data_IF_687473805997
#
_entry.id   IF_687473805997
#
_cell.length_a   1.000
_cell.length_b   1.000
_cell.length_c   1.000
_cell.angle_alpha   90.00
_cell.angle_beta   90.00
_cell.angle_gamma   90.00
#
_symmetry.space_group_name_H-M   'P 1'
#
loop_
_entity.id
_entity.type
_entity.pdbx_description
1 polymer ?
#
# COMPACT_ATOMS: atom_id res chain seq x y z
N UNK A 1 10.88 -26.82 -9.46
CA UNK A 1 9.80 -26.28 -9.15
C UNK A 1 8.29 -27.10 -8.89
N UNK A 2 7.36 -27.24 -8.11
CA UNK A 2 5.89 -27.45 -8.76
C UNK A 2 5.52 -26.27 -9.20
N UNK A 3 4.20 -25.97 -9.97
CA UNK A 3 3.78 -24.93 -10.60
C UNK A 3 3.45 -24.15 -9.32
N UNK A 4 3.04 -24.51 -8.20
CA UNK A 4 2.38 -23.68 -7.36
C UNK A 4 3.85 -22.37 -6.78
N UNK A 5 5.03 -23.18 -6.51
CA UNK A 5 6.01 -22.61 -6.02
C UNK A 5 6.36 -21.17 -7.11
N UNK A 6 5.93 -21.78 -8.49
CA UNK A 6 6.13 -20.86 -9.86
C UNK A 6 5.42 -19.73 -9.74
N UNK A 7 4.22 -19.84 -9.75
CA UNK A 7 3.04 -18.98 -9.60
C UNK A 7 3.29 -17.89 -7.85
N UNK A 8 3.80 -18.66 -6.89
CA UNK A 8 4.19 -17.65 -5.82
C UNK A 8 5.11 -16.88 -6.11
N UNK A 9 6.10 -17.25 -7.00
CA UNK A 9 7.18 -16.49 -6.92
C UNK A 9 7.00 -15.45 -7.87
N UNK A 10 6.11 -15.20 -9.26
CA UNK A 10 5.76 -14.27 -9.78
C UNK A 10 4.69 -13.47 -8.80
N UNK A 11 3.65 -13.94 -8.35
CA UNK A 11 3.12 -12.68 -7.59
C UNK A 11 4.14 -12.24 -6.74
N UNK A 12 4.89 -12.68 -6.13
CA UNK A 12 6.20 -12.40 -5.25
C UNK A 12 6.87 -10.98 -5.95
N UNK A 13 7.28 -11.64 -7.16
CA UNK A 13 8.00 -10.84 -8.20
C UNK A 13 7.13 -9.19 -8.39
N UNK A 14 5.61 -9.51 -8.67
CA UNK A 14 5.05 -8.31 -8.91
C UNK A 14 4.43 -7.15 -7.49
N UNK A 15 4.46 -8.22 -6.51
CA UNK A 15 4.32 -6.69 -5.34
C UNK A 15 5.91 -6.42 -5.17
N UNK A 16 6.99 -7.05 -5.48
CA UNK A 16 8.02 -6.32 -5.04
C UNK A 16 8.36 -5.16 -6.64
N UNK A 17 7.71 -5.52 -7.34
CA UNK A 17 8.41 -4.59 -8.57
C UNK A 17 7.48 -3.19 -8.56
N UNK A 18 6.24 -3.29 -7.65
CA UNK A 18 5.66 -2.71 -7.91
C UNK A 18 5.57 -1.89 -6.02
N UNK A 19 6.11 -2.35 -4.83
CA UNK A 19 6.88 -1.84 -3.90
C UNK A 19 8.05 -1.22 -4.08
N UNK A 20 8.72 -1.59 -4.68
CA UNK A 20 10.39 -1.35 -4.87
C UNK A 20 10.44 0.23 -5.59
N UNK A 21 9.86 0.08 -6.64
CA UNK A 21 9.38 0.93 -7.32
C UNK A 21 8.68 2.44 -7.29
N UNK A 22 7.31 2.23 -6.42
CA UNK A 22 6.58 3.57 -5.59
C UNK A 22 7.64 3.66 -4.33
N UNK A 23 8.49 3.07 -3.69
CA UNK A 23 9.26 3.08 -2.58
C UNK A 23 10.66 4.25 -2.82
N UNK A 24 11.33 3.61 -4.09
CA UNK A 24 12.50 4.56 -5.10
C UNK A 24 11.75 5.52 -4.69
N UNK A 25 10.48 5.75 -5.90
CA UNK A 25 9.92 7.47 -6.04
C UNK A 25 9.42 8.41 -4.93
N UNK A 26 9.22 7.49 -4.12
CA UNK A 26 9.03 8.26 -2.84
C UNK A 26 10.47 9.02 -2.24
N UNK A 27 11.16 8.38 -2.36
CA UNK A 27 12.51 8.48 -1.78
C UNK A 27 12.96 9.57 -2.49
N UNK A 28 13.11 9.95 -3.45
CA UNK A 28 13.30 10.59 -4.47
C UNK A 28 12.28 11.99 -4.60
N UNK A 29 11.16 12.10 -3.42
CA UNK A 29 9.97 12.99 -3.44
C UNK A 29 9.56 13.60 -4.77
N UNK A 30 8.25 12.61 -5.02
CA UNK A 30 7.93 13.30 -6.44
C UNK A 30 6.71 13.98 -6.08
N UNK A 31 6.58 15.10 -6.58
CA UNK A 31 5.83 16.28 -5.56
C UNK A 31 4.31 16.28 -6.45
N UNK A 32 4.10 15.06 -7.49
CA UNK A 32 3.03 15.16 -7.42
C UNK A 32 1.92 14.25 -6.76
N UNK A 33 3.06 13.65 -5.64
CA UNK A 33 2.06 12.64 -4.88
C UNK A 33 1.45 13.71 -3.53
N UNK A 34 2.07 14.90 -3.45
CA UNK A 34 1.36 16.00 -2.28
C UNK A 34 -0.14 16.37 -2.70
N UNK A 35 -0.49 16.48 -3.80
CA UNK A 35 -2.38 16.01 -3.65
C UNK A 35 -3.10 15.21 -2.92
N UNK A 36 -2.12 13.80 -2.96
CA UNK A 36 -2.76 12.39 -2.46
C UNK A 36 -2.70 13.18 -0.68
N UNK A 37 -1.26 13.13 0.14
CA UNK A 37 -1.36 13.15 1.40
C UNK A 37 -2.41 14.75 1.85
N UNK A 38 -2.56 15.54 0.87
CA UNK A 38 -3.39 16.87 1.21
C UNK A 38 -4.85 16.03 1.62
N UNK A 39 -5.46 15.25 0.78
CA UNK A 39 -6.39 14.59 0.57
C UNK A 39 -6.88 14.15 1.95
N UNK A 40 -5.48 13.74 2.92
CA UNK A 40 -5.46 13.26 4.04
C UNK A 40 -5.37 14.10 5.25
N UNK A 41 -5.14 15.49 4.79
CA UNK A 41 -5.02 16.73 5.83
C UNK A 41 -3.51 16.72 5.83
N UNK A 42 -2.75 16.20 5.31
CA UNK A 42 -1.10 16.29 5.44
C UNK A 42 -0.89 17.84 4.67
N UNK A 43 -0.19 18.18 5.37
CA UNK A 43 0.14 19.78 4.65
C UNK A 43 2.20 19.61 3.70
N UNK A 44 2.30 20.52 3.10
CA UNK A 44 3.17 20.17 2.28
C UNK A 44 4.52 20.06 3.08
N UNK A 45 4.49 20.77 4.01
CA UNK A 45 5.98 20.62 5.09
C UNK A 45 6.32 18.93 5.32
N UNK A 46 5.10 18.57 6.38
CA UNK A 46 5.26 17.22 6.61
C UNK A 46 5.07 15.79 5.59
N UNK A 47 4.66 16.46 4.47
CA UNK A 47 4.78 15.63 3.25
C UNK A 47 6.28 15.39 2.65
N UNK A 48 6.66 16.25 2.74
CA UNK A 48 7.98 16.31 2.17
C UNK A 48 8.55 14.75 3.50
N UNK A 49 8.79 15.49 4.53
CA UNK A 49 9.04 14.99 5.45
C UNK A 49 8.46 12.76 5.13
N UNK A 50 7.45 12.66 5.53
CA UNK A 50 6.68 11.39 5.64
C UNK A 50 6.76 10.98 4.11
N UNK A 51 7.17 11.58 2.83
CA UNK A 51 6.95 10.53 1.85
C UNK A 51 8.10 9.92 1.77
N UNK A 52 9.35 10.07 2.05
CA UNK A 52 10.77 9.57 2.54
C UNK A 52 10.68 8.31 3.19
N UNK A 53 9.99 8.57 4.25
CA UNK A 53 9.62 7.43 5.30
C UNK A 53 8.67 6.07 4.76
N UNK A 54 7.75 6.91 3.90
CA UNK A 54 6.47 5.38 3.34
C UNK A 54 7.40 5.05 2.37
N UNK A 55 8.50 5.72 1.72
CA UNK A 55 9.50 5.34 0.94
C UNK A 55 10.40 4.10 1.40
N UNK A 56 10.80 4.75 2.02
CA UNK A 56 11.50 3.39 2.87
C UNK A 56 10.88 2.30 3.38
N UNK A 57 9.90 2.53 3.92
CA UNK A 57 8.63 1.19 4.51
C UNK A 57 8.28 0.27 3.30
N UNK A 58 7.68 0.73 2.14
CA UNK A 58 7.35 0.50 1.04
C UNK A 58 8.74 -0.70 0.34
N UNK A 59 9.71 -0.06 0.70
CA UNK A 59 11.25 -0.66 -0.24
C UNK A 59 11.00 -2.15 0.97
N UNK A 60 10.92 -1.95 2.28
CA UNK A 60 10.90 -3.10 3.31
C UNK A 60 10.27 -4.07 2.81
N UNK A 61 8.48 -3.61 2.45
CA UNK A 61 7.65 -4.75 2.47
C UNK A 61 7.73 -5.20 0.63
N UNK A 62 9.10 -4.62 0.19
CA UNK A 62 9.57 -5.11 -0.62
C UNK A 62 9.81 -6.66 -1.15
N UNK A 63 11.15 -6.00 0.08
CA UNK A 63 11.72 -7.38 -0.16
C UNK A 63 11.77 -8.31 1.16
N UNK A 64 10.71 -7.68 2.07
CA UNK A 64 10.30 -8.86 2.67
C UNK A 64 8.84 -9.62 1.77
N UNK A 65 8.08 -9.16 0.95
CA UNK A 65 7.44 -10.45 0.47
C UNK A 65 7.89 -10.79 -1.23
N UNK A 66 9.53 -10.49 -0.94
CA UNK A 66 10.09 -11.36 -2.01
C UNK A 66 10.74 -12.21 -1.73
N UNK A 67 11.83 -12.19 -0.24
CA UNK A 67 12.40 -13.04 0.33
C UNK A 67 11.92 -13.80 1.59
N UNK A 68 10.49 -13.31 2.45
CA UNK A 68 10.56 -14.41 3.30
C UNK A 68 9.11 -14.47 2.36
N UNK A 69 9.06 -16.53 3.18
CA UNK A 69 7.87 -17.55 2.59
C UNK A 69 6.86 -16.92 3.49
N UNK A 70 5.72 -16.83 3.08
CA UNK A 70 4.40 -16.50 4.07
C UNK A 70 4.62 -16.33 4.91
N UNK A 71 4.20 -14.41 5.29
CA UNK A 71 4.36 -13.74 5.53
C UNK A 71 2.84 -13.16 5.12
N UNK A 72 1.33 -13.81 6.16
CA UNK A 72 -0.02 -12.88 5.62
C UNK A 72 -0.22 -12.09 6.12
N UNK A 73 0.50 -11.44 7.61
CA UNK A 73 0.46 -9.63 8.02
C UNK A 73 0.98 -9.51 7.13
N UNK A 74 2.02 -9.32 6.15
CA UNK A 74 2.84 -8.51 5.13
C UNK A 74 1.93 -8.02 4.31
N UNK A 75 1.71 -9.22 3.68
CA UNK A 75 0.49 -9.26 2.48
C UNK A 75 -0.72 -8.74 2.41
N UNK A 76 -1.61 -8.29 3.91
CA UNK A 76 -2.30 -7.63 4.13
C UNK A 76 -1.96 -6.19 4.11
N UNK A 77 -1.10 -5.54 4.74
CA UNK A 77 -0.39 -4.73 4.56
C UNK A 77 -0.19 -3.84 3.00
N UNK A 78 0.34 -5.01 2.35
CA UNK A 78 0.99 -4.72 0.78
C UNK A 78 -0.73 -4.48 0.16
N UNK A 79 -1.74 -5.58 -0.10
CA UNK A 79 -3.11 -5.17 -0.31
C UNK A 79 -3.74 -3.91 0.48
N UNK A 80 -3.85 -3.32 1.48
CA UNK A 80 -4.61 -2.15 2.22
C UNK A 80 -3.93 -0.97 1.74
N UNK A 81 -2.20 -1.21 1.84
CA UNK A 81 -1.72 0.03 1.40
C UNK A 81 -1.58 0.17 -0.15
N UNK A 82 -1.16 -0.23 -1.01
CA UNK A 82 -1.80 -0.56 -2.40
C UNK A 82 -3.53 0.11 -2.28
N UNK A 83 -4.66 -0.88 -1.90
CA UNK A 83 -5.69 -0.43 -2.23
C UNK A 83 -6.00 1.34 -1.90
N UNK A 84 -5.33 1.37 -0.41
CA UNK A 84 -5.68 2.79 -0.34
C UNK A 84 -5.39 3.75 -0.61
N UNK A 85 -3.77 3.54 -2.02
CA UNK A 85 -2.93 4.98 -2.25
C UNK A 85 -3.31 4.18 -3.96
N UNK A 86 -3.76 3.58 -4.38
CA UNK A 86 -5.05 3.77 -5.76
C UNK A 86 -6.69 4.49 -5.60
N UNK A 87 -7.05 4.13 -4.23
CA UNK A 87 -8.26 4.64 -4.11
C UNK A 87 -7.96 6.32 -4.02
N UNK A 88 -7.28 6.86 -3.43
CA UNK A 88 -6.81 7.92 -2.88
C UNK A 88 -6.89 8.94 -4.53
N UNK A 89 -6.54 8.36 -5.58
CA UNK A 89 -6.47 9.44 -6.62
C UNK A 89 -7.68 9.97 -7.42
N UNK A 90 -9.09 9.20 -7.15
CA UNK A 90 -10.03 9.43 -7.67
C UNK A 90 -10.29 10.54 -6.75
N UNK A 91 -10.14 10.16 -5.26
CA UNK A 91 -10.37 11.25 -4.20
C UNK A 91 -9.43 12.34 -4.36
N UNK A 92 -8.74 12.56 -4.63
CA UNK A 92 -7.85 13.76 -5.28
C UNK A 92 -8.23 14.81 -6.73
N UNK A 93 -9.08 13.91 -7.12
CA UNK A 93 -9.76 14.64 -8.01
C UNK A 93 -9.09 13.78 -9.48
N UNK A 94 -8.43 12.55 -9.51
CA UNK A 94 -8.22 11.95 -10.89
C UNK A 94 -9.41 11.50 -11.65
N UNK A 95 -8.77 10.62 -12.35
CA UNK A 95 -9.67 10.06 -13.09
C UNK A 95 -9.95 8.45 -12.35
N UNK A 96 -10.93 8.24 -12.80
CA UNK A 96 -11.77 6.69 -11.95
C UNK A 96 -10.63 5.49 -12.41
N UNK A 97 -10.38 5.62 -13.89
CA UNK A 97 -9.34 4.57 -14.71
C UNK A 97 -8.03 4.57 -14.07
N UNK A 98 -7.30 6.22 -13.69
CA UNK A 98 -6.39 5.67 -12.51
C UNK A 98 -6.29 4.73 -10.81
N UNK A 99 -7.71 4.40 -10.58
CA UNK A 99 -7.95 3.93 -10.00
C UNK A 99 -7.63 2.17 -10.31
N UNK A 100 -8.56 1.89 -11.77
CA UNK A 100 -8.50 0.89 -12.00
C UNK A 100 -7.13 0.65 -13.03
N UNK A 101 -6.63 1.34 -13.48
CA UNK A 101 -4.80 1.04 -13.91
C UNK A 101 -4.57 0.07 -12.58
N UNK A 102 -4.26 0.60 -11.67
CA UNK A 102 -3.36 0.17 -10.41
C UNK A 102 -4.45 -0.77 -9.98
N UNK A 103 -5.71 -1.67 -10.25
CA UNK A 103 -5.69 -2.77 -9.43
C UNK A 103 -4.58 -3.98 -9.52
N UNK A 104 -3.20 -3.87 -10.31
CA UNK A 104 -2.28 -4.59 -10.54
C UNK A 104 -1.10 -4.33 -9.47
N UNK A 105 -1.80 -3.21 -8.86
CA UNK A 105 -0.53 -2.43 -7.60
C UNK A 105 -0.86 -3.79 -6.25
N UNK A 106 -2.26 -3.96 -5.60
CA UNK A 106 -3.06 -4.55 -4.55
C UNK A 106 -3.41 -5.89 -4.91
N UNK A 107 -4.12 -6.47 -6.42
CA UNK A 107 -4.46 -7.83 -6.47
C UNK A 107 -3.47 -8.73 -5.90
N UNK A 108 -2.03 -8.54 -6.54
CA UNK A 108 -0.88 -9.75 -6.24
C UNK A 108 -0.52 -10.22 -4.86
N UNK A 109 -0.92 -8.91 -3.98
CA UNK A 109 -0.82 -9.22 -2.74
C UNK A 109 -2.28 -9.81 -2.20
N UNK A 110 -3.41 -9.48 -2.66
CA UNK A 110 -4.63 -10.48 -2.01
C UNK A 110 -4.52 -11.36 -2.33
N UNK A 111 -4.29 -12.23 -3.94
CA UNK A 111 -3.68 -13.13 -4.09
C UNK A 111 -2.61 -14.43 -2.96
N UNK A 112 -1.70 -13.40 -3.05
CA UNK A 112 -0.70 -14.10 -1.95
C UNK A 112 -1.33 -13.90 -0.78
N UNK A 113 -2.11 -13.07 -0.13
CA UNK A 113 -2.66 -13.26 1.33
C UNK A 113 -3.57 -14.46 1.35
N UNK A 114 -4.15 -14.60 0.27
CA UNK A 114 -4.98 -15.68 0.10
C UNK A 114 -4.42 -17.07 -0.12
N UNK A 115 -3.32 -17.09 -0.39
CA UNK A 115 -2.39 -18.52 -1.19
C UNK A 115 -1.87 -19.05 0.01
N UNK A 116 -1.33 -17.67 1.21
CA UNK A 116 -0.43 -18.12 2.29
C UNK A 116 -1.17 -18.29 3.58
N UNK A 117 -2.67 -18.29 3.37
CA UNK A 117 -3.18 -18.07 4.88
C UNK A 117 -4.36 -19.56 5.08
N UNK A 118 -4.17 -20.05 3.46
CA UNK A 118 -4.69 -21.52 4.27
C UNK A 118 -6.31 -21.19 4.31
N UNK A 119 -6.95 -21.69 5.27
CA UNK A 119 -7.83 -21.84 6.39
C UNK A 119 -8.33 -20.57 7.14
N UNK A 120 -7.17 -19.85 7.29
CA UNK A 120 -7.27 -18.81 8.11
C UNK A 120 -7.47 -17.34 7.48
N UNK A 121 -8.09 -17.61 5.83
CA UNK A 121 -8.17 -16.45 5.10
C UNK A 121 -9.30 -15.36 6.12
N UNK A 122 -10.12 -15.69 6.12
CA UNK A 122 -11.17 -15.08 6.93
C UNK A 122 -10.54 -14.24 8.20
N UNK A 123 -9.74 -14.84 9.08
CA UNK A 123 -8.94 -13.75 10.19
C UNK A 123 -8.30 -12.62 9.11
N UNK A 124 -7.57 -13.20 8.40
CA UNK A 124 -6.72 -11.63 7.54
C UNK A 124 -7.58 -11.12 7.17
N UNK A 125 -9.06 -11.33 6.52
CA UNK A 125 -9.91 -10.30 6.00
C UNK A 125 -10.18 -9.20 7.18
N UNK A 126 -10.93 -9.90 8.19
CA UNK A 126 -10.93 -9.21 9.37
C UNK A 126 -9.54 -8.63 9.88
N UNK A 127 -8.49 -8.58 9.77
CA UNK A 127 -7.25 -7.80 9.92
C UNK A 127 -7.37 -6.72 8.71
N UNK A 128 -7.73 -7.02 7.75
CA UNK A 128 -7.52 -5.80 6.69
C UNK A 128 -8.63 -4.84 6.66
N UNK A 129 -9.84 -5.65 7.29
CA UNK A 129 -10.72 -4.36 7.30
C UNK A 129 -10.56 -3.07 8.58
N UNK A 130 -10.32 -3.83 9.81
CA UNK A 130 -9.29 -3.01 10.54
C UNK A 130 -8.59 -2.12 10.35
N UNK A 131 -7.63 -2.73 9.66
CA UNK A 131 -6.25 -1.85 9.07
C UNK A 131 -6.61 -0.65 8.05
N UNK A 132 -7.71 -0.92 7.03
CA UNK A 132 -8.39 0.17 6.51
C UNK A 132 -9.05 1.04 7.10
N UNK A 133 -9.98 0.48 8.42
CA UNK A 133 -10.60 1.40 9.35
C UNK A 133 -9.43 2.39 10.18
N UNK A 134 -8.35 1.89 10.50
CA UNK A 134 -7.44 2.42 11.31
C UNK A 134 -6.70 3.86 10.53
N UNK A 135 -6.51 3.42 8.90
CA UNK A 135 -6.17 4.63 7.91
C UNK A 135 -7.17 5.84 7.55
N UNK A 136 -8.50 5.38 7.64
CA UNK A 136 -9.65 6.15 7.23
C UNK A 136 -9.60 7.08 8.81
N UNK A 137 -9.49 6.46 10.24
CA UNK A 137 -9.38 7.25 11.31
C UNK A 137 -8.31 8.26 11.43
N UNK A 138 -7.09 7.95 10.96
CA UNK A 138 -5.98 8.66 10.99
C UNK A 138 -5.79 10.13 9.85
N UNK A 139 -6.75 9.73 8.85
CA UNK A 139 -7.06 10.44 7.55
C UNK A 139 -8.11 11.27 7.85
N UNK A 140 -9.18 11.29 9.31
CA UNK A 140 -9.95 12.25 9.81
C UNK A 140 -9.16 12.80 10.86
N UNK A 141 -8.59 12.74 11.51
CA UNK A 141 -7.60 13.03 12.64
C UNK A 141 -7.34 14.21 12.43
N UNK A 142 -6.49 13.59 10.94
CA UNK A 142 -5.12 14.76 10.74
C UNK A 142 -6.06 16.04 10.04
N UNK A 143 -7.64 16.00 8.81
CA UNK A 143 -8.19 16.87 8.86
C UNK A 143 -8.97 17.51 9.38
N UNK A 144 -9.16 16.85 10.61
CA UNK A 144 -10.12 17.91 11.98
C UNK A 144 -9.18 18.44 12.81
N UNK A 145 -7.92 17.85 13.23
CA UNK A 145 -7.34 18.35 14.35
C UNK A 145 -6.26 19.46 13.93
N UNK A 146 -6.15 19.55 12.63
CA UNK A 146 -5.20 20.53 11.45
C UNK A 146 -3.14 20.40 12.03
N UNK A 147 -3.25 18.86 12.95
CA UNK A 147 -1.91 18.84 13.36
C UNK A 147 -0.90 18.79 12.56
N UNK A 148 -1.02 18.27 11.43
CA UNK A 148 -0.08 18.35 9.94
C UNK A 148 -0.23 19.48 9.08
N UNK A 149 -1.59 20.02 9.19
CA UNK A 149 -1.57 20.64 8.76
C UNK A 149 -0.74 22.26 7.88
N UNK A 150 0.40 22.42 8.31
CA UNK A 150 1.45 23.11 8.13
C UNK A 150 2.80 22.78 7.85
#
# INVERSE_FOLDING_TARGET
MSSHYVLLLILRISVFGTFFGHGCLALRFVPGWLPYLGVVGIGTKWARILMPVIGLLDIIIAFVCLFMDACPLVYCWAFVWGLATALIRPIAGESIFGFIERTGNFCPALALLRLASGQDFGYYLMICTLMTSILAIFGVIFRVTGLMKN
#
